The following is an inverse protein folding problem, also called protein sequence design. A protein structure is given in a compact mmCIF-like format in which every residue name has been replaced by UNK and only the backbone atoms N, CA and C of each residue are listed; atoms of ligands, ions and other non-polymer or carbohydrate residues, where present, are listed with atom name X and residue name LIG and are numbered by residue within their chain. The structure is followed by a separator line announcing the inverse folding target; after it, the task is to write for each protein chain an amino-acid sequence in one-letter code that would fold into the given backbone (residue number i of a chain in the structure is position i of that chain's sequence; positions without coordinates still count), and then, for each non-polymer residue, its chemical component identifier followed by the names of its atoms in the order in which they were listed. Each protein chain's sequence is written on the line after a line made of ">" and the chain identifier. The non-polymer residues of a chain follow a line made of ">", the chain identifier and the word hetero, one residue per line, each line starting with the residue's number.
data_IF_708754164009
#
_entry.id   IF_708754164009
#
_cell.length_a   1.000
_cell.length_b   1.000
_cell.length_c   1.000
_cell.angle_alpha   90.00
_cell.angle_beta   90.00
_cell.angle_gamma   90.00
#
_symmetry.space_group_name_H-M   'P 1'
#
loop_
_entity.id
_entity.type
_entity.pdbx_description
1 polymer ?
#
# COMPACT_ATOMS: atom_id res chain seq x y z
N UNK A 1 10.65 0.53 16.46
CA UNK A 1 9.65 -0.16 15.29
C UNK A 1 8.44 -0.72 15.70
N UNK A 2 7.43 -0.45 15.22
CA UNK A 2 6.68 -1.25 16.12
C UNK A 2 7.02 -2.84 15.73
N UNK A 3 6.91 -3.63 16.09
CA UNK A 3 6.68 -5.49 16.29
C UNK A 3 5.64 -5.93 15.57
N UNK A 4 6.11 -5.43 14.16
CA UNK A 4 4.85 -6.03 13.33
C UNK A 4 5.20 -7.74 12.62
N UNK A 5 5.62 -8.25 13.21
CA UNK A 5 5.69 -9.98 13.18
C UNK A 5 4.89 -10.22 14.57
N UNK A 6 3.86 -10.23 13.85
CA UNK A 6 3.13 -11.06 14.97
C UNK A 6 3.62 -12.48 15.47
N UNK A 7 4.07 -13.20 16.34
CA UNK A 7 4.69 -13.74 16.35
C UNK A 7 3.75 -15.71 16.70
N UNK A 8 3.08 -15.66 16.21
CA UNK A 8 2.18 -17.29 15.73
C UNK A 8 1.23 -17.54 14.67
N UNK A 9 1.37 -16.73 13.23
CA UNK A 9 0.55 -17.14 12.46
C UNK A 9 1.32 -16.61 11.25
N UNK A 10 2.28 -17.31 10.73
CA UNK A 10 2.62 -17.65 9.35
C UNK A 10 1.24 -17.44 8.68
N UNK A 11 1.40 -16.58 7.38
CA UNK A 11 0.64 -15.79 6.55
C UNK A 11 0.84 -17.42 5.45
N UNK A 12 -0.56 -17.51 4.93
CA UNK A 12 -0.68 -18.78 3.85
C UNK A 12 0.31 -18.15 2.90
N UNK A 13 1.16 -19.08 2.58
CA UNK A 13 2.46 -19.30 1.35
C UNK A 13 2.03 -18.44 0.50
N UNK A 14 0.75 -18.15 -0.28
CA UNK A 14 0.50 -17.28 -0.77
C UNK A 14 0.87 -15.89 -0.64
N UNK A 15 0.07 -14.89 0.62
CA UNK A 15 0.56 -13.75 0.86
C UNK A 15 2.01 -13.56 1.25
N UNK A 16 2.87 -14.32 1.63
CA UNK A 16 4.32 -14.37 1.99
C UNK A 16 4.89 -14.54 0.84
N UNK A 17 4.56 -15.00 -0.29
CA UNK A 17 4.66 -14.43 -1.93
C UNK A 17 4.89 -13.21 -1.99
N UNK A 18 3.74 -12.77 -1.80
CA UNK A 18 3.71 -11.23 -2.23
C UNK A 18 4.52 -10.29 -1.06
N UNK A 19 4.62 -10.56 0.13
CA UNK A 19 5.36 -10.06 1.34
C UNK A 19 6.89 -9.80 0.65
N UNK A 20 7.24 -10.87 -0.15
CA UNK A 20 8.55 -11.23 -0.66
C UNK A 20 8.70 -10.02 -1.54
N UNK A 21 7.95 -10.67 -3.01
CA UNK A 21 7.94 -8.89 -4.14
C UNK A 21 8.08 -7.39 -3.38
N UNK A 22 7.41 -7.55 -2.08
CA UNK A 22 7.67 -6.42 -1.90
C UNK A 22 9.26 -6.15 -1.10
N UNK A 23 9.98 -7.05 -0.83
CA UNK A 23 11.24 -7.03 0.44
C UNK A 23 12.21 -6.99 -1.13
N UNK A 24 12.11 -7.55 -2.12
CA UNK A 24 12.32 -7.51 -3.51
C UNK A 24 12.58 -6.37 -4.57
N UNK A 25 11.72 -5.49 -4.06
CA UNK A 25 11.12 -4.29 -4.79
C UNK A 25 10.62 -4.72 -6.25
N UNK A 26 10.03 -5.69 -6.41
CA UNK A 26 9.61 -5.74 -7.64
C UNK A 26 8.33 -5.38 -7.83
N UNK A 27 7.81 -5.05 -6.94
CA UNK A 27 6.08 -4.64 -6.94
C UNK A 27 6.58 -3.17 -6.99
N UNK A 28 6.43 -2.08 -7.98
CA UNK A 28 6.83 -0.55 -8.04
C UNK A 28 5.24 0.04 -8.33
N UNK A 29 4.09 -0.36 -8.34
CA UNK A 29 3.53 0.51 -8.33
C UNK A 29 2.21 -0.86 -7.52
N UNK A 30 1.32 -0.09 -6.44
CA UNK A 30 0.25 -0.58 -5.62
C UNK A 30 -0.66 -1.15 -6.79
N UNK A 31 -1.15 -0.63 -7.52
CA UNK A 31 -1.32 -1.98 -8.44
C UNK A 31 -1.05 -3.16 -9.12
N UNK A 32 -0.22 -3.12 -8.65
CA UNK A 32 1.11 -4.62 -9.18
C UNK A 32 0.24 -5.61 -7.86
N UNK A 33 -0.12 -5.55 -6.80
CA UNK A 33 -0.56 -6.40 -6.06
C UNK A 33 -2.17 -6.71 -6.50
N UNK A 34 -3.11 -6.19 -6.99
CA UNK A 34 -4.15 -6.59 -7.68
C UNK A 34 -4.41 -7.82 -8.55
N UNK A 35 -3.25 -7.61 -9.16
CA UNK A 35 -3.27 -9.04 -9.84
C UNK A 35 -3.05 -10.57 -8.80
N UNK A 36 -2.31 -10.11 -7.64
CA UNK A 36 -1.92 -11.17 -6.66
C UNK A 36 -3.26 -11.24 -5.69
N UNK A 37 -4.38 -12.58 -5.91
CA UNK A 37 -4.90 -12.82 -5.18
C UNK A 37 -6.01 -11.44 -4.25
N UNK A 38 -6.33 -10.60 -4.89
CA UNK A 38 -7.26 -9.18 -4.63
C UNK A 38 -8.66 -10.04 -4.12
N UNK A 39 -8.89 -10.81 -4.02
CA UNK A 39 -9.93 -11.48 -3.48
C UNK A 39 -10.00 -11.77 -2.06
N UNK A 40 -8.44 -12.44 -1.52
CA UNK A 40 -8.33 -12.52 -0.25
C UNK A 40 -8.00 -11.41 0.79
N UNK A 41 -7.04 -10.36 -0.04
CA UNK A 41 -6.68 -9.18 0.23
C UNK A 41 -8.02 -8.14 0.18
N UNK A 42 -9.00 -8.63 -0.28
CA UNK A 42 -10.65 -7.65 -0.12
C UNK A 42 -10.83 -7.77 1.12
N UNK A 43 -10.99 -9.49 1.55
CA UNK A 43 -11.60 -10.25 2.34
C UNK A 43 -10.94 -10.21 3.78
N UNK A 44 -9.27 -9.89 4.01
CA UNK A 44 -8.86 -9.38 4.99
C UNK A 44 -8.89 -8.39 5.54
N UNK A 45 -8.83 -6.88 4.66
CA UNK A 45 -9.03 -5.80 4.78
C UNK A 45 -10.20 -5.22 5.35
N UNK A 46 -11.10 -5.92 5.11
CA UNK A 46 -12.80 -5.68 5.46
C UNK A 46 -13.26 -4.72 4.78
N UNK A 47 -12.95 -4.36 3.45
CA UNK A 47 -13.16 -3.47 2.53
C UNK A 47 -14.25 -3.93 0.97
N UNK A 48 -14.11 -3.31 0.40
CA UNK A 48 -15.41 -3.81 -0.91
C UNK A 48 -14.49 -3.88 -1.74
N UNK A 49 -14.57 -4.79 -2.89
CA UNK A 49 -14.03 -4.60 -4.06
C UNK A 49 -13.78 -3.83 -5.03
N UNK A 50 -14.43 -2.57 -4.66
CA UNK A 50 -14.61 -1.02 -5.81
C UNK A 50 -13.28 -0.47 -4.72
N UNK A 51 -13.47 0.10 -3.14
CA UNK A 51 -12.78 0.77 -3.03
C UNK A 51 -11.53 0.14 -2.67
N UNK A 52 -10.73 -1.05 -3.12
CA UNK A 52 -9.84 -1.68 -2.78
C UNK A 52 -8.78 -0.92 -4.20
N UNK A 53 -9.65 -1.60 -5.46
CA UNK A 53 -9.62 -1.18 -6.56
C UNK A 53 -8.80 0.15 -6.91
N UNK A 54 -10.46 1.55 -6.42
CA UNK A 54 -9.81 2.72 -6.15
C UNK A 54 -8.29 3.33 -5.47
N UNK A 55 -8.27 2.16 -4.81
CA UNK A 55 -6.90 2.65 -3.81
C UNK A 55 -5.56 2.28 -4.11
N UNK A 56 -6.03 0.73 -5.08
CA UNK A 56 -4.81 0.31 -5.43
C UNK A 56 -4.88 1.10 -7.16
N UNK A 57 -5.44 1.92 -7.58
CA UNK A 57 -5.09 3.11 -8.79
C UNK A 57 -5.04 4.71 -8.32
N UNK A 58 -5.43 5.04 -7.07
CA UNK A 58 -5.21 6.36 -6.64
C UNK A 58 -4.48 5.71 -4.83
N UNK A 59 -3.10 5.27 -4.71
CA UNK A 59 -2.61 5.20 -3.15
C UNK A 59 -2.28 6.05 -2.41
N UNK A 60 -2.60 7.13 -2.93
CA UNK A 60 -3.16 8.38 -1.64
C UNK A 60 -4.48 8.11 -1.09
N UNK A 61 -5.04 7.07 -1.31
CA UNK A 61 -6.15 7.03 -0.45
C UNK A 61 -5.65 5.98 0.52
N UNK A 62 -4.86 5.37 0.47
CA UNK A 62 -4.80 4.41 1.60
C UNK A 62 -3.98 5.18 3.01
N UNK A 63 -5.23 5.04 3.83
CA UNK A 63 -4.88 5.30 5.11
C UNK A 63 -3.99 4.25 6.20
N UNK A 64 -3.51 4.99 7.34
CA UNK A 64 -2.40 4.47 7.61
C UNK A 64 -2.60 3.24 8.42
N UNK A 65 -3.93 2.78 9.11
CA UNK A 65 -4.63 1.44 9.33
C UNK A 65 -4.83 0.58 8.38
N UNK A 66 -4.76 1.15 7.01
CA UNK A 66 -4.91 0.02 5.84
C UNK A 66 -3.57 -0.19 5.85
N UNK A 67 -2.94 0.68 5.59
CA UNK A 67 -1.35 0.07 5.53
C UNK A 67 -0.74 -0.92 6.46
N UNK A 68 -1.02 -0.27 7.48
CA UNK A 68 -0.66 -1.37 8.82
C UNK A 68 -1.41 -2.64 8.70
N UNK A 69 -2.32 -2.70 8.54
CA UNK A 69 -3.48 -4.28 8.23
C UNK A 69 -2.69 -5.42 7.22
N UNK A 70 -2.52 -4.37 6.10
CA UNK A 70 -1.49 -4.45 4.91
C UNK A 70 -0.47 -5.46 5.18
N UNK A 71 0.49 -4.73 6.00
CA UNK A 71 1.77 -5.36 6.79
C UNK A 71 1.57 -6.19 7.52
N UNK A 72 0.58 -6.69 8.50
CA UNK A 72 0.25 -7.44 8.98
C UNK A 72 -0.22 -8.92 8.37
N UNK A 73 -1.12 -8.47 7.08
CA UNK A 73 -1.88 -9.43 6.00
C UNK A 73 -0.67 -10.43 5.43
N UNK A 74 0.21 -9.57 5.08
CA UNK A 74 1.51 -10.01 4.12
C UNK A 74 2.47 -10.18 4.75
N UNK A 75 2.91 -9.70 6.28
CA UNK A 75 4.02 -9.93 7.46
C UNK A 75 5.25 -9.49 6.59
N UNK A 76 4.87 -7.95 6.59
CA UNK A 76 6.13 -7.36 5.49
C UNK A 76 6.46 -5.94 6.33
N UNK A 77 7.66 -5.76 6.42
CA UNK A 77 7.52 -4.25 6.92
C UNK A 77 6.60 -3.10 6.49
N UNK A 78 6.00 -2.60 6.79
CA UNK A 78 5.07 -1.18 6.41
C UNK A 78 5.40 0.01 6.13
N UNK A 79 6.63 0.48 6.14
CA UNK A 79 7.47 1.62 5.54
C UNK A 79 7.84 0.85 4.34
N UNK A 80 7.83 -0.21 3.85
CA UNK A 80 7.61 -0.87 2.42
C UNK A 80 6.86 -0.41 1.54
N UNK A 81 5.44 -0.71 2.08
CA UNK A 81 4.14 -0.08 1.56
C UNK A 81 4.06 1.19 0.64
N UNK A 82 4.42 2.25 2.57
CA UNK A 82 4.36 3.28 2.67
C UNK A 82 5.39 3.90 1.24
N UNK A 83 6.93 3.43 0.88
CA UNK A 83 8.08 3.91 0.41
C UNK A 83 7.64 3.57 -1.56
N UNK A 84 6.59 2.95 -1.60
CA UNK A 84 6.37 2.66 -2.67
C UNK A 84 4.71 3.82 -3.06
N UNK A 85 3.90 3.82 -2.23
CA UNK A 85 2.64 4.68 -2.05
C UNK A 85 2.80 6.13 -2.46
N UNK A 86 4.27 6.42 -1.91
CA UNK A 86 4.90 7.80 -1.85
C UNK A 86 5.82 7.73 -3.09
N UNK A 87 6.67 6.77 -3.73
CA UNK A 87 6.99 6.93 -5.29
C UNK A 87 5.68 7.26 -6.09
N UNK A 88 4.52 6.84 -5.87
CA UNK A 88 3.55 7.16 -6.75
C UNK A 88 2.85 8.33 -6.43
N UNK A 89 2.71 8.76 -5.17
CA UNK A 89 2.10 10.13 -5.08
C UNK A 89 2.90 11.44 -4.95
N UNK A 90 4.22 11.29 -4.90
CA UNK A 90 5.29 12.33 -4.35
C UNK A 90 4.69 13.40 -5.71
N UNK A 91 4.89 12.74 -7.67
CA UNK A 91 5.20 13.62 -8.27
C UNK A 91 3.67 14.69 -7.83
N UNK A 92 2.33 14.02 -8.26
CA UNK A 92 1.17 14.54 -8.17
C UNK A 92 0.85 15.08 -6.64
N UNK A 93 1.23 15.51 -6.18
CA UNK A 93 1.55 16.17 -4.32
C UNK A 93 2.59 17.62 -4.63
N UNK A 94 3.81 17.37 -5.48
CA UNK A 94 4.50 18.35 -5.69
C UNK A 94 3.65 19.34 -6.92
N UNK A 95 3.35 18.68 -7.93
CA UNK A 95 2.25 19.66 -8.62
C UNK A 95 1.20 20.11 -7.96
N UNK A 96 0.77 19.70 -6.58
CA UNK A 96 -0.37 20.36 -6.16
C UNK A 96 -0.08 21.28 -5.39
N UNK A 97 0.87 21.05 -4.51
CA UNK A 97 1.99 22.35 -3.80
C UNK A 97 2.05 23.40 -4.68
N UNK A 98 2.98 22.83 -6.28
CA UNK A 98 3.36 24.45 -6.77
C UNK A 98 2.06 24.93 -7.36
N UNK A 99 0.58 24.26 -7.36
CA UNK A 99 -0.23 25.08 -8.35
C UNK A 99 -0.60 26.38 -6.94
N UNK A 100 -0.39 25.40 -5.57
CA UNK A 100 -1.48 26.21 -3.98
C UNK A 100 0.17 27.82 -4.27
N UNK A 101 1.35 27.46 -4.44
CA UNK A 101 2.10 28.48 -4.62
C UNK A 101 1.77 28.97 -4.77
N UNK A 102 1.98 29.45 -6.36
CA UNK A 102 1.36 30.13 -7.54
C UNK A 102 0.60 30.84 -7.31
N UNK A 103 -0.39 30.18 -6.55
CA UNK A 103 -1.86 30.93 -6.17
C UNK A 103 -1.73 32.28 -4.82
N UNK A 104 -0.60 32.14 -4.31
CA UNK A 104 -0.57 33.22 -2.96
C UNK A 104 0.44 34.13 -3.22
N UNK A 105 0.91 33.70 -4.42
CA UNK A 105 2.15 34.90 -5.05
C UNK A 105 1.72 35.86 -5.66
N UNK A 106 0.54 35.42 -5.84
CA UNK A 106 -0.41 36.38 -6.77
C UNK A 106 -1.44 37.72 -5.98
#
# INVERSE_FOLDING_TARGET
>A
MADWKSSDKSPEKDLSSIGAMFETKKIKKMYDISELYPTKIIKLLGINSERYSVKLADPEKFTVSEVLRLSYILNIDPNLIINVIQAETEKKIQERVNIVKFKFEK
#
